data_IF_717698274045
#
_entry.id   IF_717698274045
#
_cell.length_a   1.000
_cell.length_b   1.000
_cell.length_c   1.000
_cell.angle_alpha   90.00
_cell.angle_beta   90.00
_cell.angle_gamma   90.00
#
_symmetry.space_group_name_H-M   'P 1'
#
loop_
_entity.id
_entity.type
_entity.pdbx_description
1 polymer ?
#
# COMPACT_ATOMS: atom_id res chain seq x y z
N UNK A 1 -26.39 21.11 -48.15
CA UNK A 1 -26.79 22.17 -47.73
C UNK A 1 -27.58 22.21 -46.33
N UNK A 2 -26.89 23.50 -45.83
CA UNK A 2 -27.92 23.76 -44.54
C UNK A 2 -27.79 22.92 -43.07
N UNK A 3 -27.30 23.59 -41.72
CA UNK A 3 -26.77 24.83 -41.25
C UNK A 3 -26.15 24.43 -39.75
N UNK A 4 -25.22 25.00 -39.55
CA UNK A 4 -25.01 25.06 -37.74
C UNK A 4 -26.13 25.51 -36.56
N UNK A 5 -25.81 25.18 -35.74
CA UNK A 5 -25.62 26.28 -34.34
C UNK A 5 -25.23 25.79 -33.51
N UNK A 6 -24.16 25.94 -33.26
CA UNK A 6 -23.18 25.78 -31.74
C UNK A 6 -23.78 27.16 -30.54
N UNK A 7 -23.82 27.03 -29.31
CA UNK A 7 -24.31 27.90 -28.50
C UNK A 7 -23.28 27.68 -27.59
N UNK A 8 -22.26 28.62 -27.57
CA UNK A 8 -20.88 29.37 -26.67
C UNK A 8 -21.90 30.24 -25.36
N UNK A 9 -21.57 29.54 -24.27
CA UNK A 9 -22.27 29.99 -23.26
C UNK A 9 -20.83 30.44 -22.41
N UNK A 10 -20.66 32.03 -22.61
CA UNK A 10 -19.31 33.22 -22.38
C UNK A 10 -19.88 33.40 -20.78
N UNK A 11 -19.45 32.97 -19.52
CA UNK A 11 -19.37 33.51 -18.02
C UNK A 11 -18.36 33.99 -17.85
N UNK A 12 -18.59 35.44 -17.46
CA UNK A 12 -17.31 36.47 -17.39
C UNK A 12 -16.63 36.49 -16.06
N UNK A 13 -15.51 36.63 -16.39
CA UNK A 13 -14.53 37.01 -15.41
C UNK A 13 -15.18 38.10 -14.52
N UNK A 14 -15.12 38.32 -13.07
CA UNK A 14 -15.41 39.44 -12.43
C UNK A 14 -13.40 39.80 -11.64
N UNK A 15 -12.55 40.54 -12.08
CA UNK A 15 -11.48 41.27 -10.92
C UNK A 15 -12.45 42.10 -10.36
N UNK A 16 -11.84 42.59 -9.23
CA UNK A 16 -11.78 43.38 -8.13
C UNK A 16 -10.78 44.01 -7.37
N UNK A 17 -10.51 45.40 -7.17
CA UNK A 17 -8.68 45.49 -7.29
C UNK A 17 -8.63 46.12 -5.55
N UNK A 18 -7.17 45.46 -5.18
CA UNK A 18 -5.90 46.16 -4.40
C UNK A 18 -6.92 46.84 -3.19
N UNK A 19 -5.82 46.24 -2.07
CA UNK A 19 -4.95 47.68 -1.31
C UNK A 19 -3.94 46.40 -0.44
N UNK A 20 -3.04 47.44 -0.63
CA UNK A 20 -1.50 46.83 0.05
C UNK A 20 -1.41 47.63 1.23
N UNK A 21 -0.94 46.51 2.42
CA UNK A 21 -0.54 47.27 3.39
C UNK A 21 0.42 46.33 4.22
N UNK A 22 2.05 46.98 4.08
CA UNK A 22 3.06 46.86 4.77
C UNK A 22 2.87 46.82 6.24
N UNK A 23 3.44 45.98 6.82
CA UNK A 23 4.13 46.38 8.19
C UNK A 23 5.40 45.45 8.13
N UNK A 24 6.39 45.27 8.55
CA UNK A 24 8.20 45.10 8.95
C UNK A 24 7.73 45.27 10.63
N UNK A 25 9.01 44.43 11.23
CA UNK A 25 9.60 44.22 12.28
C UNK A 25 9.63 42.74 12.76
N UNK A 26 11.12 42.56 12.85
CA UNK A 26 12.26 42.41 13.73
C UNK A 26 11.85 41.74 15.19
N UNK A 27 12.56 41.39 15.45
CA UNK A 27 12.45 40.59 17.06
C UNK A 27 13.82 39.20 16.74
N UNK A 28 14.74 39.51 17.47
CA UNK A 28 15.83 38.73 17.60
C UNK A 28 16.00 38.34 18.90
N UNK A 29 15.83 37.10 19.83
CA UNK A 29 16.12 36.79 20.67
C UNK A 29 16.59 35.20 20.58
N UNK A 30 17.98 34.48 20.62
CA UNK A 30 18.89 34.47 21.62
C UNK A 30 18.82 32.79 21.82
N UNK A 31 19.97 32.19 22.07
CA UNK A 31 20.28 30.93 22.71
C UNK A 31 19.58 30.32 23.94
N UNK A 32 19.37 29.10 24.66
CA UNK A 32 19.50 28.57 25.63
C UNK A 32 19.33 27.36 25.84
N UNK A 33 20.11 26.45 26.14
CA UNK A 33 20.11 24.56 26.17
C UNK A 33 19.86 24.87 27.89
N UNK A 34 18.46 24.12 27.61
CA UNK A 34 18.46 23.53 28.87
C UNK A 34 17.22 22.08 28.83
N UNK A 35 18.23 21.19 29.78
CA UNK A 35 17.68 19.69 29.87
C UNK A 35 16.11 19.62 29.92
N UNK A 36 16.28 18.12 30.31
CA UNK A 36 14.94 17.71 30.91
C UNK A 36 13.50 17.61 29.98
N UNK A 37 13.56 16.23 29.81
CA UNK A 37 11.96 14.78 29.46
C UNK A 37 10.81 15.91 29.98
N UNK A 38 10.27 15.38 29.36
CA UNK A 38 8.36 14.69 29.36
C UNK A 38 7.61 16.21 29.45
N UNK A 39 6.69 15.89 28.32
CA UNK A 39 5.20 16.15 28.21
C UNK A 39 4.66 15.77 26.69
N UNK A 40 4.07 14.99 26.93
CA UNK A 40 2.78 14.69 25.56
C UNK A 40 2.40 15.64 25.11
N UNK A 41 1.98 16.63 24.57
CA UNK A 41 1.40 17.70 24.67
C UNK A 41 0.35 17.32 23.12
N UNK A 42 -0.90 16.65 23.17
CA UNK A 42 -1.70 17.21 22.46
C UNK A 42 -2.11 18.50 21.68
N UNK A 43 -2.13 18.63 20.51
CA UNK A 43 -2.61 19.67 19.55
C UNK A 43 -2.30 19.15 18.38
N UNK A 44 -3.52 18.86 18.32
CA UNK A 44 -3.62 18.54 16.49
C UNK A 44 -3.72 19.77 15.57
N UNK A 45 -2.38 19.96 15.28
CA UNK A 45 -2.41 21.37 14.18
C UNK A 45 -1.94 20.04 13.38
N UNK A 46 -3.16 19.91 12.30
CA UNK A 46 -2.95 19.18 11.19
C UNK A 46 -1.90 19.97 10.15
N UNK A 47 -0.51 20.06 10.45
CA UNK A 47 0.72 20.20 9.59
C UNK A 47 0.87 18.98 8.71
N UNK A 48 0.35 19.24 7.23
CA UNK A 48 0.80 18.41 6.26
C UNK A 48 2.69 18.54 6.12
N UNK A 49 3.21 17.35 5.86
CA UNK A 49 4.99 16.99 6.19
C UNK A 49 4.93 18.32 4.86
N UNK A 50 5.63 18.93 5.00
CA UNK A 50 7.32 19.49 3.62
C UNK A 50 7.97 18.33 2.76
N UNK A 51 8.17 17.27 3.88
CA UNK A 51 8.87 16.57 3.18
C UNK A 51 7.85 15.15 2.14
N UNK A 52 8.73 15.45 0.99
CA UNK A 52 7.74 14.74 -0.02
C UNK A 52 8.04 13.01 -0.62
N UNK A 53 8.75 12.54 1.03
CA UNK A 53 8.87 11.58 0.97
C UNK A 53 9.42 11.06 2.66
N UNK A 54 8.21 10.21 3.33
CA UNK A 54 8.09 9.77 4.56
C UNK A 54 7.79 10.73 5.11
N UNK A 55 7.04 10.58 6.51
CA UNK A 55 7.38 11.17 8.16
C UNK A 55 7.90 10.03 9.03
N UNK A 56 8.76 10.28 9.54
CA UNK A 56 9.24 9.38 10.43
C UNK A 56 8.29 8.80 11.16
N UNK A 57 8.19 7.04 11.40
CA UNK A 57 7.54 6.34 11.99
C UNK A 57 6.01 5.99 11.44
N UNK A 58 5.85 6.33 10.31
CA UNK A 58 5.13 5.22 9.07
C UNK A 58 5.91 5.05 7.33
N UNK A 59 5.76 3.79 7.28
CA UNK A 59 6.59 3.00 6.06
C UNK A 59 4.85 3.45 5.23
N UNK A 60 5.00 4.12 4.22
CA UNK A 60 4.09 4.57 3.49
C UNK A 60 4.69 5.34 2.40
N UNK A 61 5.36 4.66 1.25
CA UNK A 61 5.27 4.88 -0.20
C UNK A 61 5.63 3.43 -1.13
N UNK A 62 4.84 2.89 -2.27
CA UNK A 62 3.88 3.32 -2.72
C UNK A 62 3.05 2.75 -2.87
N UNK A 63 1.69 3.07 -3.13
CA UNK A 63 0.20 2.68 -2.87
C UNK A 63 -0.23 2.04 -4.16
N UNK A 64 0.52 2.70 -5.02
CA UNK A 64 0.05 2.37 -6.32
C UNK A 64 0.59 1.08 -7.15
N UNK A 65 1.63 0.53 -6.66
CA UNK A 65 1.95 -0.86 -7.06
C UNK A 65 0.92 -2.22 -7.01
N UNK A 66 1.00 -2.12 -5.28
CA UNK A 66 -0.23 -3.26 -4.71
C UNK A 66 -1.20 -3.04 -5.39
N UNK A 67 -2.11 -1.48 -5.76
CA UNK A 67 -3.33 -1.79 -6.61
C UNK A 67 -3.39 -1.86 -7.88
N UNK A 68 -2.17 -2.61 -8.41
CA UNK A 68 -2.27 -2.91 -10.20
C UNK A 68 -3.21 -4.16 -10.14
N UNK A 69 -2.60 -4.86 -9.54
CA UNK A 69 -3.24 -6.09 -9.03
C UNK A 69 -4.65 -6.19 -9.02
N UNK A 70 -5.22 -5.30 -8.22
CA UNK A 70 -6.62 -5.95 -7.13
C UNK A 70 -7.53 -5.88 -8.39
N UNK A 71 -7.91 -5.05 -9.30
CA UNK A 71 -9.40 -5.15 -9.89
C UNK A 71 -9.10 -6.00 -10.28
N UNK A 72 -8.04 -7.00 -10.78
CA UNK A 72 -7.78 -8.51 -10.87
C UNK A 72 -8.75 -9.57 -10.58
N UNK A 73 -7.49 -9.06 -9.13
CA UNK A 73 -7.71 -9.81 -8.07
C UNK A 73 -9.19 -10.41 -7.27
N UNK A 74 -9.66 -8.81 -6.97
CA UNK A 74 -11.37 -9.04 -6.75
C UNK A 74 -12.23 -9.19 -8.13
N UNK A 75 -12.10 -9.81 -9.32
CA UNK A 75 -12.90 -9.99 -10.20
C UNK A 75 -13.11 -11.48 -10.51
N UNK A 76 -11.79 -12.23 -9.63
CA UNK A 76 -10.94 -13.42 -9.29
C UNK A 76 -12.26 -14.53 -8.84
N UNK A 77 -12.59 -15.38 -8.78
CA UNK A 77 -13.71 -16.20 -8.17
C UNK A 77 -12.57 -16.67 -7.25
N UNK A 78 -12.53 -16.91 -5.76
CA UNK A 78 -11.70 -17.43 -4.94
C UNK A 78 -12.07 -18.59 -4.45
N UNK A 79 -11.90 -19.99 -3.91
CA UNK A 79 -11.62 -21.15 -3.11
C UNK A 79 -10.84 -21.18 -2.16
N UNK A 80 -11.38 -21.63 -0.92
CA UNK A 80 -10.67 -22.44 0.11
C UNK A 80 -9.97 -23.20 0.24
N UNK A 81 -8.47 -23.06 0.64
CA UNK A 81 -7.40 -24.07 0.39
C UNK A 81 -6.76 -24.68 1.52
N UNK A 82 -6.45 -25.76 2.10
CA UNK A 82 -5.35 -26.42 3.34
C UNK A 82 -4.66 -25.64 3.60
N UNK A 83 -4.49 -24.97 4.77
CA UNK A 83 -3.01 -24.53 4.98
C UNK A 83 -1.64 -25.09 4.67
N UNK A 84 -1.41 -26.44 5.13
CA UNK A 84 -0.63 -26.88 4.87
C UNK A 84 -0.13 -27.32 3.30
N UNK A 85 -1.21 -27.46 2.17
CA UNK A 85 -0.89 -27.56 0.76
C UNK A 85 0.16 -25.98 0.83
N UNK A 86 -1.21 -25.00 0.84
CA UNK A 86 -0.40 -23.73 0.19
C UNK A 86 1.33 -23.27 1.24
N UNK A 87 1.64 -24.26 2.24
CA UNK A 87 2.86 -23.58 3.00
C UNK A 87 3.65 -24.42 2.06
N UNK A 88 3.50 -25.79 1.73
CA UNK A 88 4.06 -26.78 0.87
C UNK A 88 4.41 -26.03 -0.47
N UNK A 89 3.67 -25.06 -1.11
CA UNK A 89 3.73 -24.56 -2.58
C UNK A 89 3.94 -23.44 -2.80
N UNK A 90 4.17 -22.33 -1.62
CA UNK A 90 4.28 -21.23 -1.67
C UNK A 90 5.71 -20.66 -0.94
N UNK A 91 6.50 -20.86 -1.35
CA UNK A 91 8.06 -20.82 -0.56
C UNK A 91 8.11 -19.33 -0.36
N UNK A 92 7.87 -18.45 -0.79
CA UNK A 92 8.45 -17.18 -0.58
C UNK A 92 7.07 -17.00 0.90
N UNK A 93 5.89 -16.59 0.82
CA UNK A 93 4.90 -16.13 1.40
C UNK A 93 4.95 -17.50 2.85
N UNK A 94 5.52 -18.20 2.76
CA UNK A 94 5.15 -19.25 4.13
C UNK A 94 5.13 -18.89 5.61
N UNK A 95 5.99 -18.27 5.94
CA UNK A 95 6.33 -16.98 7.21
C UNK A 95 5.42 -16.20 7.60
N UNK A 96 4.40 -15.36 6.66
CA UNK A 96 3.14 -14.58 6.37
C UNK A 96 1.92 -15.43 6.86
N UNK A 97 1.67 -16.77 6.52
CA UNK A 97 0.53 -17.08 6.35
C UNK A 97 0.55 -18.07 7.68
N UNK A 98 0.15 -17.24 8.57
CA UNK A 98 -0.80 -18.31 10.25
C UNK A 98 -1.79 -18.40 10.21
N UNK A 99 -2.79 -18.12 8.75
CA UNK A 99 -4.69 -18.74 8.71
C UNK A 99 -4.64 -19.61 7.65
N UNK A 100 -5.63 -20.22 7.11
CA UNK A 100 -6.37 -20.82 5.89
C UNK A 100 -6.29 -19.74 4.93
N UNK A 101 -5.65 -20.14 4.21
CA UNK A 101 -5.63 -18.63 2.69
C UNK A 101 -6.63 -19.37 1.79
N UNK A 102 -7.68 -18.15 1.33
CA UNK A 102 -8.03 -18.75 0.21
C UNK A 102 -6.92 -18.32 -1.18
N UNK A 103 -7.40 -19.43 -2.07
CA UNK A 103 -6.50 -19.06 -3.68
C UNK A 103 -7.74 -18.49 -4.91
N UNK A 104 -7.37 -18.37 -6.10
CA UNK A 104 -7.78 -18.20 -6.90
C UNK A 104 -8.25 -19.86 -7.43
N UNK A 105 -9.72 -19.85 -7.79
CA UNK A 105 -10.55 -20.68 -8.23
C UNK A 105 -10.36 -20.71 -10.44
N UNK A 106 -9.11 -21.34 -10.38
CA UNK A 106 -9.08 -21.57 -11.69
C UNK A 106 -8.90 -22.97 -12.59
N UNK A 107 -9.95 -23.41 -13.18
CA UNK A 107 -10.17 -24.87 -13.84
C UNK A 107 -9.22 -25.01 -14.92
N UNK A 108 -8.30 -24.27 -15.21
CA UNK A 108 -7.34 -24.53 -16.15
C UNK A 108 -6.14 -24.92 -15.77
N UNK A 109 -6.11 -24.72 -14.06
CA UNK A 109 -4.66 -25.02 -13.87
C UNK A 109 -4.71 -26.14 -12.09
N UNK A 110 -3.57 -26.51 -12.19
CA UNK A 110 -4.26 -27.37 -10.70
C UNK A 110 -4.22 -26.74 -9.52
N UNK A 111 -4.36 -27.05 -8.50
CA UNK A 111 -4.17 -26.11 -7.26
C UNK A 111 -2.72 -25.63 -7.16
N UNK A 112 -1.96 -26.56 -6.86
CA UNK A 112 -0.46 -26.79 -6.43
C UNK A 112 -0.19 -25.81 -7.74
N UNK A 113 -0.20 -25.58 -8.99
CA UNK A 113 0.22 -24.19 -9.93
C UNK A 113 -0.28 -23.27 -9.90
N UNK A 114 -1.63 -23.07 -9.44
CA UNK A 114 -2.14 -21.68 -8.83
C UNK A 114 -1.64 -20.74 -7.86
N UNK A 115 -1.31 -21.81 -6.68
CA UNK A 115 -0.33 -21.10 -5.91
C UNK A 115 1.02 -20.57 -5.70
N UNK A 116 1.71 -21.56 -6.30
CA UNK A 116 2.73 -21.19 -6.91
C UNK A 116 2.87 -20.42 -7.78
N UNK A 117 2.06 -19.62 -8.55
CA UNK A 117 1.79 -18.82 -9.32
C UNK A 117 1.97 -17.45 -8.40
N UNK A 118 0.71 -17.23 -7.39
CA UNK A 118 0.17 -16.70 -6.85
C UNK A 118 1.54 -16.25 -5.86
N UNK A 119 2.32 -17.04 -5.00
CA UNK A 119 3.88 -16.93 -4.66
C UNK A 119 4.66 -16.16 -5.29
N UNK A 120 4.79 -16.56 -6.54
CA UNK A 120 5.61 -15.81 -7.55
C UNK A 120 5.23 -14.24 -7.58
N UNK A 121 3.53 -14.04 -8.10
CA UNK A 121 3.32 -12.57 -8.17
C UNK A 121 3.30 -11.74 -6.64
N UNK A 122 3.16 -12.37 -5.15
CA UNK A 122 4.03 -12.00 -4.32
C UNK A 122 4.98 -11.30 -4.37
N UNK A 123 6.11 -12.18 -4.82
CA UNK A 123 7.38 -12.55 -4.72
C UNK A 123 7.62 -11.17 -5.79
N UNK A 124 7.10 -11.29 -7.02
CA UNK A 124 7.38 -10.00 -8.35
C UNK A 124 6.89 -8.56 -7.39
N UNK A 125 5.86 -8.49 -6.43
CA UNK A 125 5.27 -7.35 -6.03
C UNK A 125 6.01 -6.74 -4.89
N UNK A 126 6.65 -7.73 -4.09
CA UNK A 126 7.93 -7.06 -3.15
C UNK A 126 8.78 -6.62 -4.01
N UNK A 127 9.32 -7.41 -4.62
CA UNK A 127 10.72 -6.83 -5.37
C UNK A 127 10.54 -5.14 -6.24
N UNK A 128 9.25 -4.81 -6.63
CA UNK A 128 8.83 -4.30 -7.18
C UNK A 128 8.50 -2.95 -6.28
N UNK A 129 8.16 -3.16 -4.85
CA UNK A 129 7.96 -2.34 -3.89
C UNK A 129 8.90 -1.93 -3.32
N UNK A 130 9.61 -2.75 -3.29
CA UNK A 130 11.16 -2.63 -2.49
C UNK A 130 11.87 -1.87 -3.70
N UNK A 131 12.26 -2.06 -4.74
CA UNK A 131 12.85 -0.89 -5.88
C UNK A 131 12.14 0.67 -5.59
N UNK A 132 10.95 0.57 -5.73
CA UNK A 132 9.76 1.73 -5.32
C UNK A 132 10.31 2.65 -4.15
N UNK A 133 10.79 1.94 -2.83
CA UNK A 133 11.45 2.61 -1.71
C UNK A 133 12.76 2.69 -1.70
N UNK A 134 13.53 2.30 -3.02
CA UNK A 134 14.44 2.67 -3.12
C UNK A 134 15.87 1.77 -2.56
N UNK A 135 14.76 0.11 -1.98
CA UNK A 135 15.69 -1.25 -1.50
C UNK A 135 16.33 -2.10 -2.52
N UNK A 136 17.07 -2.68 -2.54
CA UNK A 136 17.65 -4.23 -3.26
C UNK A 136 17.34 -5.18 -2.78
N UNK A 137 16.27 -6.01 -3.24
CA UNK A 137 15.42 -6.81 -2.68
C UNK A 137 16.35 -7.92 -1.49
N UNK A 138 17.74 -8.19 -2.63
CA UNK A 138 18.71 -9.23 -2.56
C UNK A 138 19.45 -8.72 -0.97
N UNK A 139 19.50 -7.95 -0.48
CA UNK A 139 19.52 -7.44 0.91
C UNK A 139 18.59 -7.55 2.00
N UNK A 140 17.58 -7.82 1.36
CA UNK A 140 16.59 -8.74 1.76
C UNK A 140 15.83 -10.06 2.01
N UNK A 141 16.97 -10.76 2.19
CA UNK A 141 16.55 -12.22 1.63
C UNK A 141 15.72 -12.92 2.64
N UNK A 142 15.25 -12.28 3.85
CA UNK A 142 14.71 -12.81 4.88
C UNK A 142 13.50 -11.92 5.47
N UNK A 143 12.73 -11.82 4.75
CA UNK A 143 11.70 -10.19 5.22
C UNK A 143 10.74 -10.51 6.24
N UNK A 144 10.77 -12.10 6.94
CA UNK A 144 9.93 -11.80 7.58
C UNK A 144 10.54 -11.45 9.03
N UNK A 145 11.87 -11.67 8.78
CA UNK A 145 12.90 -11.58 10.22
C UNK A 145 13.11 -10.44 9.75
N UNK A 146 13.60 -9.20 9.01
CA UNK A 146 14.33 -8.19 8.51
C UNK A 146 13.99 -6.99 9.97
N UNK A 147 15.26 -6.05 9.95
CA UNK A 147 15.42 -5.38 10.88
C UNK A 147 15.02 -4.14 10.83
N UNK A 148 14.67 -4.02 9.34
CA UNK A 148 13.73 -3.09 8.44
C UNK A 148 12.16 -3.37 9.04
N UNK A 149 11.82 -2.56 9.94
CA UNK A 149 9.82 -2.67 9.85
C UNK A 149 9.54 -2.55 8.59
N UNK A 150 9.60 -1.44 7.89
CA UNK A 150 8.67 -0.91 6.08
C UNK A 150 8.94 -2.62 5.46
N UNK A 151 10.33 -3.34 5.08
CA UNK A 151 10.50 -4.46 4.13
C UNK A 151 9.25 -5.58 5.16
N UNK A 152 9.37 -5.59 6.88
CA UNK A 152 8.56 -6.48 6.85
C UNK A 152 6.98 -6.18 6.35
N UNK A 153 6.79 -4.97 6.46
CA UNK A 153 5.04 -4.49 6.28
C UNK A 153 5.01 -4.84 4.94
N UNK A 154 6.11 -4.70 4.12
CA UNK A 154 5.36 -4.70 2.46
C UNK A 154 5.48 -6.31 2.17
N UNK A 155 6.32 -6.81 2.80
CA UNK A 155 6.24 -8.50 2.82
C UNK A 155 4.93 -8.83 3.33
N UNK A 156 4.70 -8.61 4.32
CA UNK A 156 3.09 -8.86 4.87
C UNK A 156 1.67 -8.21 4.00
N UNK A 157 2.12 -7.58 3.65
CA UNK A 157 1.20 -6.65 2.54
C UNK A 157 0.64 -7.62 1.39
N UNK A 158 2.08 -7.57 0.34
CA UNK A 158 1.75 -8.57 -0.65
C UNK A 158 1.26 -10.01 -0.57
N UNK A 159 2.07 -10.90 0.75
CA UNK A 159 1.67 -12.09 1.11
C UNK A 159 0.07 -11.53 1.27
N UNK A 160 -0.44 -11.41 2.23
CA UNK A 160 -1.97 -11.19 2.18
C UNK A 160 -3.15 -10.88 0.99
N UNK A 161 -2.34 -9.76 0.07
CA UNK A 161 -2.90 -9.50 -0.87
C UNK A 161 -3.30 -10.83 -1.93
N UNK A 162 -2.48 -11.37 -2.46
CA UNK A 162 -2.55 -12.98 -3.39
C UNK A 162 -2.99 -13.73 -2.69
N UNK A 163 -2.58 -13.99 -0.67
CA UNK A 163 -3.64 -15.27 -0.26
C UNK A 163 -4.48 -14.46 0.72
N UNK A 164 -5.45 -14.27 0.81
CA UNK A 164 -6.50 -12.87 1.24
C UNK A 164 -7.00 -14.31 2.78
N UNK A 165 -7.70 -14.47 3.49
CA UNK A 165 -7.95 -14.88 4.83
C UNK A 165 -8.82 -15.43 4.45
N UNK A 166 -9.25 -16.79 4.33
CA UNK A 166 -10.75 -17.76 4.10
C UNK A 166 -11.61 -17.79 5.39
N UNK A 167 -12.73 -17.87 4.95
CA UNK A 167 -13.68 -17.79 6.12
C UNK A 167 -13.51 -19.01 7.16
N UNK A 168 -14.00 -18.67 8.48
CA UNK A 168 -13.16 -19.65 9.26
C UNK A 168 -13.58 -21.22 9.83
N UNK A 169 -14.58 -21.43 8.67
CA UNK A 169 -15.11 -23.13 8.60
C UNK A 169 -15.62 -23.02 7.17
N UNK A 170 -14.61 -23.00 6.62
CA UNK A 170 -14.21 -23.57 4.87
C UNK A 170 -13.67 -24.94 4.56
N UNK A 171 -13.76 -25.56 3.32
CA UNK A 171 -13.46 -26.47 3.44
C UNK A 171 -12.38 -26.67 2.19
N UNK A 172 -11.72 -27.70 1.16
CA UNK A 172 -11.20 -27.30 0.05
C UNK A 172 -11.65 -27.34 -0.67
N UNK A 173 -11.84 -26.19 -1.64
CA UNK A 173 -12.39 -25.75 -2.43
C UNK A 173 -14.28 -25.18 -2.64
N UNK A 174 -14.33 -25.17 -1.48
CA UNK A 174 -15.80 -24.18 -0.99
C UNK A 174 -15.02 -22.74 -1.61
N UNK A 175 -16.36 -22.21 -2.27
CA UNK A 175 -16.23 -21.09 -2.86
C UNK A 175 -15.85 -19.59 -1.92
N UNK A 176 -15.17 -19.19 -2.23
CA UNK A 176 -14.33 -17.70 -0.99
C UNK A 176 -14.86 -16.05 -1.64
N UNK A 177 -15.20 -15.46 -0.67
CA UNK A 177 -14.89 -14.29 -1.42
C UNK A 177 -12.97 -13.29 -1.45
N UNK A 178 -12.98 -12.70 -2.37
CA UNK A 178 -11.62 -11.60 -1.47
C UNK A 178 -11.72 -11.00 -0.85
#
# INVERSE_FOLDING_TARGET
>A
MASSSFVAVVCFLYVAPGNSFLQKHQGNQSFQSASLGKARSSSDDDEYTENYLCHQNYCINPVFIGLYDMSKLEAATWQCSTRSIVLDNAPFCKDALYYTPAIPSNSSMNVTATITAQDTFAMTMFIEHLGGMGYEYWEHTSPADDEDMCVQKVFYQVCYTYFPKATSACFDGDEESY
#
